data_IF_512034195338
#
_entry.id   IF_512034195338
#
_cell.length_a   1.000
_cell.length_b   1.000
_cell.length_c   1.000
_cell.angle_alpha   90.00
_cell.angle_beta   90.00
_cell.angle_gamma   90.00
#
_symmetry.space_group_name_H-M   'P 1'
#
loop_
_entity.id
_entity.type
_entity.pdbx_description
1 polymer ?
#
# COMPACT_ATOMS: atom_id res chain seq x y z
N UNK A 1 -25.69 -29.66 -23.20
CA UNK A 1 -25.98 -30.77 -22.97
C UNK A 1 -26.38 -31.21 -21.67
N UNK A 2 -27.72 -32.12 -21.31
CA UNK A 2 -28.64 -32.59 -20.46
C UNK A 2 -27.21 -33.27 -19.36
N UNK A 3 -26.82 -32.58 -18.33
CA UNK A 3 -26.21 -33.58 -17.30
C UNK A 3 -26.51 -34.81 -16.95
N UNK A 4 -26.26 -36.23 -17.17
CA UNK A 4 -26.89 -37.20 -16.93
C UNK A 4 -26.30 -37.31 -15.68
N UNK A 5 -26.96 -37.47 -14.65
CA UNK A 5 -27.04 -37.60 -12.77
C UNK A 5 -26.24 -39.49 -12.87
N UNK A 6 -25.30 -38.99 -13.01
CA UNK A 6 -24.60 -40.94 -12.61
C UNK A 6 -25.16 -41.12 -10.61
N UNK A 7 -25.61 -42.27 -11.03
CA UNK A 7 -25.18 -43.22 -8.97
C UNK A 7 -24.14 -42.84 -8.58
N UNK A 8 -24.20 -42.46 -7.02
CA UNK A 8 -23.10 -42.36 -6.59
C UNK A 8 -22.94 -43.77 -6.03
N UNK A 9 -21.68 -44.00 -6.42
CA UNK A 9 -20.68 -45.14 -5.72
C UNK A 9 -20.81 -45.11 -4.09
N UNK A 10 -20.73 -46.02 -3.86
CA UNK A 10 -20.69 -46.03 -2.07
C UNK A 10 -19.76 -46.46 -1.90
N UNK A 11 -18.96 -46.98 -2.35
CA UNK A 11 -17.57 -47.21 -2.06
C UNK A 11 -16.41 -46.64 -2.62
N UNK A 12 -16.59 -45.30 -3.24
CA UNK A 12 -15.46 -44.72 -3.94
C UNK A 12 -14.84 -44.38 -3.19
N UNK A 13 -13.46 -43.51 -3.75
CA UNK A 13 -12.26 -43.00 -2.97
C UNK A 13 -12.56 -41.81 -2.36
N UNK A 14 -12.27 -41.38 -1.59
CA UNK A 14 -12.71 -40.02 -1.10
C UNK A 14 -12.30 -38.53 -1.72
N UNK A 15 -11.51 -38.78 -1.96
CA UNK A 15 -11.29 -37.11 -3.63
C UNK A 15 -12.11 -37.78 -4.46
N UNK A 16 -12.64 -38.67 -5.17
CA UNK A 16 -13.87 -38.63 -6.22
C UNK A 16 -15.07 -38.30 -5.56
N UNK A 17 -15.41 -38.65 -4.33
CA UNK A 17 -16.17 -38.20 -3.65
C UNK A 17 -16.38 -36.62 -3.29
N UNK A 18 -15.28 -36.15 -2.82
CA UNK A 18 -14.86 -34.78 -2.54
C UNK A 18 -15.22 -34.02 -4.03
N UNK A 19 -14.70 -34.51 -4.93
CA UNK A 19 -14.89 -33.85 -6.28
C UNK A 19 -16.08 -34.23 -7.04
N UNK A 20 -16.87 -34.38 -6.50
CA UNK A 20 -18.38 -35.27 -7.06
C UNK A 20 -18.23 -35.41 -8.07
N UNK A 21 -16.86 -36.40 -8.53
CA UNK A 21 -16.73 -37.40 -9.77
C UNK A 21 -17.02 -38.62 -9.72
N UNK A 22 -17.29 -39.75 -10.87
CA UNK A 22 -17.74 -40.81 -10.93
C UNK A 22 -16.06 -41.51 -10.62
N UNK A 23 -16.37 -42.50 -9.39
CA UNK A 23 -15.26 -43.46 -8.97
C UNK A 23 -15.39 -44.40 -9.91
N UNK A 24 -13.91 -45.02 -10.22
CA UNK A 24 -14.28 -46.78 -10.88
C UNK A 24 -13.90 -47.86 -9.89
N UNK A 25 -13.50 -47.17 -8.27
CA UNK A 25 -13.41 -48.54 -7.51
C UNK A 25 -11.85 -48.74 -7.62
N UNK A 26 -11.12 -48.74 -8.71
CA UNK A 26 -9.74 -49.32 -8.87
C UNK A 26 -8.94 -48.93 -8.11
N UNK A 27 -7.74 -49.55 -7.86
CA UNK A 27 -6.72 -49.29 -6.75
C UNK A 27 -5.46 -48.70 -7.78
N UNK A 28 -5.15 -48.12 -7.59
CA UNK A 28 -5.10 -46.27 -7.35
C UNK A 28 -6.83 -46.36 -8.76
N UNK A 29 -7.30 -45.56 -8.23
CA UNK A 29 -8.63 -44.72 -9.01
C UNK A 29 -8.11 -44.57 -10.89
N UNK A 30 -9.16 -44.53 -11.54
CA UNK A 30 -8.56 -43.94 -12.99
C UNK A 30 -8.72 -42.21 -12.97
N UNK A 31 -9.94 -42.15 -12.34
CA UNK A 31 -9.75 -40.51 -11.91
C UNK A 31 -8.92 -39.72 -11.21
N UNK A 32 -8.48 -40.34 -10.00
CA UNK A 32 -7.41 -40.06 -9.42
C UNK A 32 -5.78 -40.05 -9.98
N UNK A 33 -5.52 -41.05 -10.66
CA UNK A 33 -4.34 -41.05 -11.47
C UNK A 33 -4.15 -39.92 -12.51
N UNK A 34 -5.54 -39.51 -13.39
CA UNK A 34 -5.81 -38.70 -14.65
C UNK A 34 -5.73 -37.39 -14.02
N UNK A 35 -5.70 -37.39 -12.40
CA UNK A 35 -5.72 -35.71 -11.86
C UNK A 35 -4.24 -35.89 -10.97
N UNK A 36 -3.35 -36.48 -10.96
CA UNK A 36 -2.21 -36.78 -10.37
C UNK A 36 -2.56 -36.50 -9.05
N UNK A 37 -3.53 -37.05 -8.37
CA UNK A 37 -4.01 -37.00 -6.39
C UNK A 37 -3.43 -38.35 -6.39
N UNK A 38 -3.46 -38.45 -4.66
CA UNK A 38 -3.20 -39.62 -3.79
C UNK A 38 -5.29 -40.28 -3.60
N UNK A 39 -4.78 -41.61 -4.52
CA UNK A 39 -5.72 -42.51 -4.32
C UNK A 39 -6.13 -42.81 -2.99
N UNK A 40 -7.72 -42.22 -2.41
CA UNK A 40 -7.73 -43.60 -1.04
C UNK A 40 -8.04 -44.59 -1.06
N UNK A 41 -7.58 -45.46 -1.94
CA UNK A 41 -8.03 -46.75 -2.30
C UNK A 41 -6.61 -47.30 -2.45
N UNK A 42 -5.76 -46.95 -2.47
CA UNK A 42 -4.12 -47.61 -2.80
C UNK A 42 -4.08 -47.75 -1.28
N UNK A 43 -3.42 -49.74 -0.96
CA UNK A 43 -2.71 -49.47 0.02
C UNK A 43 -1.59 -49.98 0.05
N UNK A 44 -0.74 -48.84 -0.34
CA UNK A 44 0.73 -48.79 -0.18
C UNK A 44 1.55 -47.55 0.02
N UNK A 45 2.66 -46.89 0.60
CA UNK A 45 2.91 -45.48 0.55
C UNK A 45 3.98 -45.34 -0.40
N UNK A 46 3.91 -44.13 -1.38
CA UNK A 46 4.66 -44.15 -2.34
C UNK A 46 6.12 -44.03 -2.00
N UNK A 47 6.93 -44.17 -1.80
CA UNK A 47 9.02 -43.90 -1.59
C UNK A 47 8.65 -42.61 -1.90
N UNK A 48 9.77 -41.96 -1.24
CA UNK A 48 10.04 -40.40 -1.06
C UNK A 48 9.80 -39.41 -1.91
N UNK A 49 9.40 -38.35 -1.76
CA UNK A 49 9.33 -37.01 -2.67
C UNK A 49 8.41 -36.22 -1.96
N UNK A 50 8.74 -35.75 -0.80
CA UNK A 50 8.20 -34.98 0.19
C UNK A 50 7.27 -33.53 0.15
N UNK A 51 6.25 -33.60 0.62
CA UNK A 51 5.15 -32.68 1.13
C UNK A 51 4.51 -32.73 2.10
N UNK A 52 4.91 -31.96 3.53
CA UNK A 52 4.60 -32.69 4.61
C UNK A 52 3.51 -31.26 4.76
N UNK A 53 2.58 -32.26 5.48
CA UNK A 53 1.09 -31.57 5.44
C UNK A 53 1.14 -30.80 6.77
N UNK A 54 0.26 -29.95 6.97
CA UNK A 54 -0.17 -29.08 8.13
C UNK A 54 -1.77 -29.90 8.43
N UNK A 55 -1.45 -30.52 9.49
CA UNK A 55 -2.77 -31.41 10.29
C UNK A 55 -3.99 -30.17 10.82
N UNK A 56 -4.70 -30.00 10.81
CA UNK A 56 -5.41 -29.34 12.05
C UNK A 56 -6.84 -30.14 11.84
N UNK A 57 -6.70 -31.28 13.09
CA UNK A 57 -7.73 -31.67 13.70
C UNK A 57 -8.31 -31.02 14.86
N UNK A 58 -9.73 -31.02 14.68
CA UNK A 58 -10.72 -30.10 15.64
C UNK A 58 -11.23 -31.51 16.52
N UNK A 59 -11.39 -31.29 18.38
CA UNK A 59 -12.61 -31.92 18.37
C UNK A 59 -12.89 -31.36 19.90
N UNK A 60 -13.67 -30.98 20.03
CA UNK A 60 -14.78 -30.55 20.83
C UNK A 60 -15.05 -31.07 22.50
N UNK A 61 -15.90 -30.79 23.43
CA UNK A 61 -15.63 -29.64 24.73
C UNK A 61 -15.90 -30.80 26.27
N UNK A 62 -14.99 -30.45 26.97
CA UNK A 62 -15.88 -30.72 28.98
C UNK A 62 -15.41 -30.23 29.50
N UNK A 63 -15.93 -29.93 30.40
CA UNK A 63 -15.48 -28.76 32.08
C UNK A 63 -15.01 -29.16 32.90
N UNK A 64 -14.49 -28.28 33.56
CA UNK A 64 -14.39 -28.14 35.39
C UNK A 64 -12.89 -28.20 36.07
N UNK A 65 -12.76 -26.96 36.52
CA UNK A 65 -12.06 -27.16 37.74
C UNK A 65 -10.75 -27.15 38.34
N UNK A 66 -9.69 -26.04 38.48
CA UNK A 66 -9.59 -24.98 39.65
C UNK A 66 -7.80 -25.30 39.52
N UNK A 67 -7.32 -24.26 40.51
CA UNK A 67 -5.83 -23.78 41.27
C UNK A 67 -4.93 -24.91 40.46
N UNK A 68 -3.61 -23.87 40.83
CA UNK A 68 -2.94 -22.94 41.41
C UNK A 68 -1.30 -22.97 41.67
N UNK A 69 -0.84 -21.79 41.69
CA UNK A 69 0.45 -21.46 42.05
C UNK A 69 1.90 -22.13 41.88
N UNK A 70 2.75 -21.40 41.56
CA UNK A 70 4.01 -20.69 41.36
C UNK A 70 5.49 -22.18 41.47
N UNK A 71 6.76 -21.35 40.79
CA UNK A 71 7.64 -20.65 40.95
C UNK A 71 8.36 -20.71 41.01
N UNK A 72 9.83 -20.10 41.12
CA UNK A 72 10.82 -19.77 40.97
C UNK A 72 12.11 -20.70 40.27
N UNK A 73 13.03 -19.69 39.28
CA UNK A 73 14.29 -19.51 39.79
C UNK A 73 15.14 -20.14 39.64
N UNK A 74 16.56 -20.32 39.40
CA UNK A 74 17.40 -18.97 38.93
C UNK A 74 18.69 -19.43 39.04
N UNK A 75 19.91 -19.30 38.32
CA UNK A 75 20.86 -18.60 38.73
C UNK A 75 22.48 -20.00 38.90
N UNK A 76 23.29 -19.62 38.35
CA UNK A 76 24.69 -19.53 38.72
C UNK A 76 25.56 -20.38 37.61
N UNK A 77 27.39 -19.91 37.67
CA UNK A 77 28.09 -18.93 37.54
C UNK A 77 28.98 -19.20 37.40
N UNK A 78 29.88 -18.47 36.70
CA UNK A 78 31.44 -18.21 36.50
C UNK A 78 32.41 -19.22 36.18
N UNK A 79 33.25 -19.21 35.25
CA UNK A 79 34.55 -18.78 35.94
C UNK A 79 35.54 -18.54 34.62
N UNK A 80 36.47 -17.75 34.41
CA UNK A 80 37.52 -17.06 33.65
C UNK A 80 38.33 -17.91 33.29
N UNK A 81 39.42 -18.00 32.59
CA UNK A 81 40.87 -18.25 31.96
C UNK A 81 41.50 -17.84 31.24
N UNK A 82 42.53 -16.29 31.15
CA UNK A 82 43.64 -16.27 30.10
C UNK A 82 44.56 -17.12 30.40
N UNK A 83 45.34 -17.27 28.93
CA UNK A 83 46.68 -17.57 29.10
C UNK A 83 47.18 -17.90 27.66
N UNK A 84 48.87 -17.06 27.39
CA UNK A 84 49.56 -16.69 26.17
C UNK A 84 50.45 -17.69 25.86
N UNK A 85 50.96 -17.22 24.40
CA UNK A 85 52.22 -17.48 23.78
C UNK A 85 52.71 -18.52 23.11
N UNK A 86 53.52 -18.75 22.21
CA UNK A 86 54.87 -18.52 21.65
C UNK A 86 54.88 -19.92 20.74
N UNK A 87 55.20 -20.01 19.53
CA UNK A 87 56.50 -19.36 19.17
C UNK A 87 57.58 -20.14 17.78
N UNK A 88 57.40 -19.11 17.00
CA UNK A 88 58.64 -19.23 15.91
C UNK A 88 58.53 -20.16 14.87
N UNK A 89 58.97 -20.10 13.65
CA UNK A 89 60.29 -19.80 12.90
C UNK A 89 60.51 -20.67 11.59
N UNK A 90 60.25 -20.35 10.23
CA UNK A 90 61.41 -20.08 8.81
C UNK A 90 61.24 -21.37 8.65
N UNK A 91 61.57 -21.19 6.99
CA UNK A 91 62.23 -20.80 6.32
C UNK A 91 61.61 -20.85 4.64
N UNK A 92 62.65 -20.24 3.96
CA UNK A 92 62.25 -20.24 2.32
C UNK A 92 63.42 -20.99 1.76
N UNK A 93 63.01 -21.43 0.31
CA UNK A 93 63.62 -21.48 -0.70
C UNK A 93 62.73 -21.82 -1.85
N UNK A 94 62.77 -21.23 -2.99
CA UNK A 94 62.84 -21.46 -4.32
C UNK A 94 62.45 -22.39 -4.97
N UNK A 95 61.75 -22.70 -6.24
CA UNK A 95 62.07 -22.92 -7.64
C UNK A 95 60.93 -23.40 -8.62
N UNK A 96 60.99 -22.54 -10.38
CA UNK A 96 60.09 -22.64 -11.00
C UNK A 96 59.44 -23.93 -11.78
N UNK A 97 57.99 -23.35 -12.01
CA UNK A 97 58.01 -23.43 -13.70
C UNK A 97 56.58 -24.70 -13.70
N UNK A 98 55.45 -24.75 -14.63
CA UNK A 98 54.37 -24.77 -14.89
C UNK A 98 53.39 -25.33 -14.72
N UNK A 99 52.25 -25.06 -15.15
CA UNK A 99 50.84 -26.15 -15.66
C UNK A 99 49.94 -25.87 -14.48
N UNK A 100 48.44 -25.22 -15.20
CA UNK A 100 48.12 -25.14 -15.14
C UNK A 100 46.98 -26.18 -13.75
N UNK A 101 45.69 -25.25 -12.71
CA UNK A 101 45.20 -26.55 -12.68
C UNK A 101 43.43 -25.91 -12.39
N UNK A 102 42.75 -26.92 -13.06
CA UNK A 102 41.56 -26.56 -12.82
C UNK A 102 40.95 -27.18 -12.17
N UNK A 103 39.97 -26.55 -11.20
CA UNK A 103 38.97 -26.23 -10.20
C UNK A 103 38.19 -27.63 -9.98
N UNK A 104 38.43 -28.35 -8.44
CA UNK A 104 37.25 -28.92 -7.92
C UNK A 104 36.73 -28.46 -6.79
N UNK A 105 35.36 -28.89 -6.46
CA UNK A 105 34.63 -27.91 -5.53
C UNK A 105 34.29 -28.37 -4.12
N UNK A 106 34.43 -27.96 -2.91
CA UNK A 106 34.02 -28.25 -1.97
C UNK A 106 33.90 -27.25 -0.83
N UNK A 107 32.56 -26.74 -0.28
CA UNK A 107 31.96 -27.07 0.96
C UNK A 107 32.69 -26.42 2.12
N UNK A 108 32.17 -25.60 3.01
CA UNK A 108 31.09 -25.52 4.00
C UNK A 108 31.20 -24.20 4.17
N UNK A 109 29.74 -23.24 4.37
CA UNK A 109 29.35 -23.46 6.09
C UNK A 109 29.82 -21.90 6.51
N UNK A 110 28.46 -20.65 6.68
CA UNK A 110 28.18 -20.62 8.28
C UNK A 110 26.85 -19.72 8.36
N UNK A 111 26.33 -19.64 9.40
CA UNK A 111 25.12 -19.35 10.13
C UNK A 111 24.81 -17.72 9.61
N UNK A 112 23.08 -17.48 10.26
CA UNK A 112 22.81 -16.23 10.01
C UNK A 112 21.51 -16.23 10.54
N UNK A 113 20.79 -16.31 11.72
CA UNK A 113 20.05 -16.17 11.97
C UNK A 113 19.70 -14.80 11.92
N UNK A 114 18.38 -14.38 11.14
CA UNK A 114 17.69 -13.03 10.93
C UNK A 114 16.61 -12.69 11.90
N UNK A 115 16.84 -11.88 13.19
CA UNK A 115 15.68 -11.32 13.64
C UNK A 115 14.39 -10.56 13.09
N UNK A 116 13.71 -11.42 13.15
CA UNK A 116 11.92 -10.65 12.63
C UNK A 116 11.77 -8.99 13.45
N UNK A 117 12.24 -8.69 11.80
CA UNK A 117 11.67 -7.40 11.43
C UNK A 117 10.29 -7.14 10.89
N UNK A 118 9.08 -6.60 11.31
CA UNK A 118 8.01 -6.89 10.99
C UNK A 118 7.76 -5.93 10.03
N UNK A 119 7.34 -6.54 8.46
CA UNK A 119 7.49 -6.14 7.42
C UNK A 119 6.22 -4.49 7.37
N UNK A 120 7.02 -3.32 7.19
CA UNK A 120 5.76 -3.04 6.62
C UNK A 120 4.86 -2.64 6.17
N UNK A 121 4.80 -3.37 4.94
CA UNK A 121 4.00 -3.72 3.99
C UNK A 121 3.42 -5.17 4.20
N UNK A 122 2.98 -5.70 5.68
CA UNK A 122 2.18 -7.18 5.11
C UNK A 122 1.11 -6.51 4.68
N UNK A 123 0.57 -5.82 5.06
CA UNK A 123 -0.96 -5.65 4.35
C UNK A 123 -1.34 -5.97 3.03
N UNK A 124 0.13 -5.22 1.82
CA UNK A 124 -0.40 -5.99 0.65
C UNK A 124 0.22 -7.15 0.73
N UNK A 125 1.09 -8.19 1.29
CA UNK A 125 0.82 -9.57 1.54
C UNK A 125 -0.17 -10.30 1.99
N UNK A 126 -1.07 -9.73 2.82
CA UNK A 126 -2.28 -10.25 3.27
C UNK A 126 -3.29 -10.51 2.29
N UNK A 127 -3.07 -9.34 1.43
CA UNK A 127 -4.64 -8.91 0.48
C UNK A 127 -4.42 -9.92 -0.76
N UNK A 128 -2.92 -10.64 -1.06
CA UNK A 128 -2.61 -11.27 -2.05
C UNK A 128 -2.88 -12.66 -2.16
N UNK A 129 -3.09 -13.23 -1.41
CA UNK A 129 -2.38 -14.49 -1.01
C UNK A 129 -3.91 -15.96 -1.78
N UNK A 130 -4.64 -15.15 -1.98
CA UNK A 130 -6.05 -16.00 -2.06
C UNK A 130 -5.98 -15.96 -4.03
N UNK A 131 -5.57 -15.39 -4.40
CA UNK A 131 -6.06 -15.01 -5.78
C UNK A 131 -4.56 -15.72 -6.57
N UNK A 132 -3.72 -16.48 -6.51
CA UNK A 132 -3.17 -17.04 -7.59
C UNK A 132 -3.89 -18.93 -7.86
N UNK A 133 -4.34 -18.46 -8.79
CA UNK A 133 -5.12 -19.54 -9.89
C UNK A 133 -5.30 -19.38 -11.22
N UNK A 134 -4.04 -19.77 -12.02
CA UNK A 134 -4.01 -19.20 -13.24
C UNK A 134 -4.83 -19.15 -14.18
N UNK A 135 -4.95 -17.87 -14.85
CA UNK A 135 -5.62 -17.32 -16.23
C UNK A 135 -4.07 -17.08 -16.81
N UNK A 136 -3.61 -18.15 -18.04
CA UNK A 136 -2.48 -17.02 -19.07
C UNK A 136 -2.57 -15.72 -19.23
N UNK A 137 -1.39 -15.35 -18.66
CA UNK A 137 -1.30 -13.89 -19.45
C UNK A 137 -1.87 -13.12 -20.69
N UNK A 138 -3.17 -12.70 -20.39
CA UNK A 138 -3.80 -12.63 -21.90
C UNK A 138 -3.34 -11.21 -22.20
N UNK A 139 -2.38 -11.41 -23.43
CA UNK A 139 -1.67 -10.13 -23.86
C UNK A 139 -2.90 -9.06 -24.32
N UNK A 140 -4.62 -9.75 -24.85
CA UNK A 140 -5.36 -8.79 -25.28
C UNK A 140 -5.98 -8.15 -23.91
N UNK A 141 -5.87 -8.55 -23.22
CA UNK A 141 -5.82 -7.60 -22.03
C UNK A 141 -5.17 -6.84 -21.69
N UNK A 142 -3.53 -7.01 -21.37
CA UNK A 142 -3.12 -6.18 -21.17
C UNK A 142 -2.69 -5.05 -22.23
N UNK A 143 -2.94 -5.40 -24.12
CA UNK A 143 -3.30 -4.25 -25.03
C UNK A 143 -4.50 -3.71 -24.40
N UNK A 144 -5.59 -4.11 -24.15
CA UNK A 144 -6.78 -3.02 -23.93
C UNK A 144 -6.64 -2.69 -23.17
N UNK A 145 -5.40 -2.58 -21.68
CA UNK A 145 -5.08 -2.02 -20.49
C UNK A 145 -4.19 -0.98 -20.72
N UNK A 146 -3.38 -0.72 -21.97
CA UNK A 146 -2.08 -0.26 -22.55
C UNK A 146 -3.21 1.07 -23.43
N UNK A 147 -4.00 0.31 -24.10
CA UNK A 147 -4.68 1.27 -25.15
C UNK A 147 -5.85 2.33 -24.47
N UNK A 148 -5.99 1.69 -23.23
CA UNK A 148 -7.14 2.60 -22.23
C UNK A 148 -5.85 3.51 -22.09
N UNK A 149 -4.79 3.41 -21.10
CA UNK A 149 -4.14 3.99 -20.67
C UNK A 149 -3.58 5.54 -22.02
N UNK A 150 -3.25 4.90 -22.91
CA UNK A 150 -2.89 5.87 -23.85
C UNK A 150 -3.91 6.68 -24.72
N UNK A 151 -5.47 6.36 -24.59
CA UNK A 151 -6.63 6.80 -24.89
C UNK A 151 -7.36 7.93 -23.83
N UNK A 152 -7.23 7.34 -22.68
CA UNK A 152 -8.42 7.71 -21.49
C UNK A 152 -7.67 8.30 -20.64
N UNK A 153 -7.09 7.04 -20.13
CA UNK A 153 -6.42 7.36 -18.52
C UNK A 153 -5.78 8.29 -18.09
N UNK A 154 -4.67 8.75 -19.54
CA UNK A 154 -3.36 9.73 -18.92
C UNK A 154 -3.94 11.63 -18.82
N UNK A 155 -5.32 10.91 -19.50
CA UNK A 155 -5.55 12.39 -19.28
C UNK A 155 -6.47 12.83 -17.75
N UNK A 156 -5.78 12.30 -17.09
CA UNK A 156 -7.14 11.89 -15.80
C UNK A 156 -6.03 12.74 -14.70
N UNK A 157 -4.51 12.58 -14.98
CA UNK A 157 -3.21 13.25 -14.52
C UNK A 157 -2.86 14.21 -14.45
N UNK A 158 -3.34 15.16 -15.08
CA UNK A 158 -3.27 16.57 -15.28
C UNK A 158 -4.23 17.27 -16.39
N UNK A 159 -4.62 18.38 -16.08
CA UNK A 159 -5.06 19.32 -16.73
C UNK A 159 -4.36 20.39 -17.79
N UNK A 160 -2.79 20.33 -17.26
CA UNK A 160 -2.23 21.04 -18.27
C UNK A 160 -1.99 20.12 -19.70
N UNK A 161 -1.84 20.91 -21.41
CA UNK A 161 -1.47 20.11 -21.88
C UNK A 161 -0.08 19.53 -22.88
N UNK A 162 0.80 20.24 -21.92
CA UNK A 162 2.26 19.32 -22.10
C UNK A 162 2.36 18.62 -21.17
N UNK A 163 2.08 18.57 -20.09
CA UNK A 163 1.87 17.71 -19.14
C UNK A 163 1.45 16.13 -19.61
N UNK A 164 0.03 16.44 -19.97
CA UNK A 164 -0.77 15.50 -20.55
C UNK A 164 -0.04 14.70 -21.71
N UNK A 165 0.76 15.22 -22.91
CA UNK A 165 1.18 15.06 -23.96
C UNK A 165 2.49 13.94 -23.21
N UNK A 166 3.32 14.63 -22.13
CA UNK A 166 4.38 13.86 -21.99
C UNK A 166 3.80 12.00 -21.36
N UNK A 167 3.04 12.61 -20.66
CA UNK A 167 1.96 11.50 -20.03
C UNK A 167 1.60 10.19 -20.95
N UNK A 168 0.77 10.94 -22.18
CA UNK A 168 0.11 10.00 -23.25
C UNK A 168 1.35 9.11 -24.19
N UNK A 169 3.15 10.45 -24.46
CA UNK A 169 3.51 9.78 -25.26
C UNK A 169 4.82 9.57 -24.56
N UNK A 170 5.28 10.00 -24.03
CA UNK A 170 6.70 9.86 -23.80
C UNK A 170 7.18 9.12 -22.06
N UNK A 171 5.74 9.18 -21.03
CA UNK A 171 5.89 7.78 -20.47
C UNK A 171 5.94 6.37 -20.54
N UNK A 172 4.68 6.14 -21.73
CA UNK A 172 4.77 4.98 -22.39
C UNK A 172 6.00 4.41 -22.73
N UNK A 173 6.87 5.34 -23.90
CA UNK A 173 8.12 4.91 -23.85
C UNK A 173 9.37 4.74 -22.87
N UNK A 174 9.09 5.41 -22.09
CA UNK A 174 10.15 4.96 -20.98
C UNK A 174 9.12 3.77 -20.34
N UNK A 175 8.32 3.45 -20.33
CA UNK A 175 7.64 1.61 -19.87
C UNK A 175 7.76 0.94 -20.60
N UNK A 176 8.64 1.31 -22.27
CA UNK A 176 8.93 0.38 -22.60
C UNK A 176 10.36 0.00 -22.55
N UNK A 177 11.15 0.85 -22.14
CA UNK A 177 12.42 0.23 -21.55
C UNK A 177 12.44 -0.01 -19.88
N UNK A 178 11.35 0.19 -18.94
CA UNK A 178 11.53 -0.14 -17.89
C UNK A 178 10.16 -1.00 -17.34
N UNK A 179 10.34 -2.36 -17.79
CA UNK A 179 9.17 -3.05 -17.52
C UNK A 179 8.32 -2.66 -15.91
N UNK A 180 9.01 -2.54 -14.86
CA UNK A 180 8.05 -2.24 -13.70
C UNK A 180 7.34 -0.88 -13.61
N UNK A 181 7.84 0.23 -14.55
CA UNK A 181 7.03 1.15 -14.73
C UNK A 181 5.85 0.69 -16.20
N UNK A 182 6.17 -0.21 -17.16
CA UNK A 182 5.13 -0.85 -17.56
C UNK A 182 3.68 -1.71 -16.86
N UNK A 183 4.36 -1.97 -16.23
CA UNK A 183 3.36 -2.92 -15.26
C UNK A 183 2.48 -1.81 -14.46
N UNK A 184 3.32 -0.68 -13.96
CA UNK A 184 2.28 0.42 -13.38
C UNK A 184 1.15 1.04 -14.32
N UNK A 185 1.93 1.66 -15.69
CA UNK A 185 0.55 2.02 -16.51
C UNK A 185 -0.49 1.34 -16.45
N UNK A 186 -0.27 0.03 -16.73
CA UNK A 186 -1.27 -1.34 -16.65
C UNK A 186 -1.93 -1.22 -15.40
N UNK A 187 -1.45 -1.23 -14.28
CA UNK A 187 -2.19 -1.03 -13.13
C UNK A 187 -3.24 -0.34 -12.79
N UNK A 188 -2.34 1.23 -13.36
CA UNK A 188 -3.38 2.35 -13.43
C UNK A 188 -4.74 2.52 -14.01
N UNK A 189 -4.16 1.99 -15.85
CA UNK A 189 -5.00 1.74 -16.12
C UNK A 189 -6.23 0.56 -16.03
N UNK A 190 -5.60 0.11 -15.37
CA UNK A 190 -7.05 -1.33 -14.58
C UNK A 190 -7.71 -1.24 -13.40
N UNK A 191 -7.18 -0.20 -12.75
CA UNK A 191 -8.18 0.41 -11.54
C UNK A 191 -8.85 1.96 -12.03
N UNK A 192 -8.47 1.95 -13.15
CA UNK A 192 -9.24 3.30 -13.72
C UNK A 192 -10.74 2.66 -14.54
N UNK A 193 -10.35 1.33 -15.08
CA UNK A 193 -11.35 0.71 -15.91
C UNK A 193 -12.05 0.20 -14.83
N UNK A 194 -11.71 -0.38 -13.70
CA UNK A 194 -12.91 -0.85 -12.48
C UNK A 194 -13.63 0.05 -11.88
N UNK A 195 -13.27 1.31 -12.35
CA UNK A 195 -13.71 2.62 -11.27
C UNK A 195 -14.55 2.52 -12.54
N UNK A 196 -14.55 2.91 -13.72
CA UNK A 196 -15.46 2.82 -14.68
C UNK A 196 -16.61 1.61 -14.45
N UNK A 197 -16.22 0.77 -14.93
CA UNK A 197 -17.11 -0.48 -15.17
C UNK A 197 -17.26 -0.80 -13.76
N UNK A 198 -18.66 -0.52 -13.40
CA UNK A 198 -18.89 -1.24 -12.21
C UNK A 198 -18.93 -2.87 -12.25
N UNK A 199 -19.95 -3.29 -13.62
CA UNK A 199 -20.00 -4.81 -13.50
C UNK A 199 -18.88 -5.72 -13.70
N UNK A 200 -18.01 -5.29 -14.17
CA UNK A 200 -16.38 -5.81 -14.54
C UNK A 200 -15.27 -5.23 -13.90
N UNK A 201 -15.86 -4.99 -12.62
CA UNK A 201 -14.66 -3.89 -11.35
C UNK A 201 -14.22 -5.00 -10.97
N UNK A 202 -14.76 -5.85 -10.44
CA UNK A 202 -13.78 -7.27 -10.09
C UNK A 202 -12.81 -7.65 -10.95
N UNK A 203 -13.13 -8.35 -12.43
CA UNK A 203 -12.10 -8.34 -13.51
C UNK A 203 -10.70 -7.93 -13.71
N UNK A 204 -11.24 -6.43 -13.42
CA UNK A 204 -9.92 -5.41 -13.91
C UNK A 204 -9.01 -4.81 -12.86
N UNK A 205 -9.80 -4.73 -11.43
CA UNK A 205 -9.03 -4.75 -10.40
C UNK A 205 -8.18 -6.05 -10.29
N UNK A 206 -8.69 -7.17 -10.19
CA UNK A 206 -7.68 -8.21 -10.41
C UNK A 206 -6.70 -8.13 -11.57
N UNK A 207 -6.75 -8.00 -12.46
CA UNK A 207 -5.86 -7.63 -13.06
C UNK A 207 -5.38 -6.27 -12.98
N UNK A 208 -5.33 -5.65 -12.47
CA UNK A 208 -4.59 -3.91 -12.06
C UNK A 208 -3.61 -4.56 -10.87
N UNK A 209 -4.32 -5.38 -10.00
CA UNK A 209 -3.67 -5.88 -9.00
C UNK A 209 -2.68 -6.72 -9.10
N UNK A 210 -2.68 -7.72 -10.22
CA UNK A 210 -1.56 -8.39 -10.66
C UNK A 210 -0.57 -7.68 -11.05
N UNK A 211 -0.86 -6.82 -12.19
CA UNK A 211 0.47 -5.35 -12.23
C UNK A 211 0.85 -4.55 -11.26
N UNK A 212 0.23 -4.56 -10.31
CA UNK A 212 0.73 -3.61 -9.27
C UNK A 212 1.65 -4.32 -8.76
N UNK A 213 1.26 -5.50 -8.03
CA UNK A 213 2.56 -6.43 -7.58
C UNK A 213 3.67 -6.40 -8.38
N UNK A 214 3.91 -7.04 -9.73
CA UNK A 214 4.93 -6.62 -9.92
C UNK A 214 5.81 -4.89 -11.02
N UNK A 215 4.65 -4.37 -10.73
CA UNK A 215 5.66 -2.85 -10.15
C UNK A 215 6.34 -2.57 -9.43
N UNK A 216 5.53 -2.88 -7.81
CA UNK A 216 6.13 -2.79 -6.72
C UNK A 216 7.23 -3.79 -6.84
N UNK A 217 7.29 -5.08 -6.75
CA UNK A 217 8.18 -5.93 -6.98
C UNK A 217 9.80 -5.57 -7.79
N UNK A 218 9.58 -4.91 -9.08
CA UNK A 218 10.38 -4.52 -9.91
C UNK A 218 11.13 -3.01 -9.32
N UNK A 219 10.35 -1.85 -9.02
CA UNK A 219 10.41 -0.94 -8.20
C UNK A 219 11.67 -0.86 -6.93
N UNK A 220 11.33 -2.11 -6.06
CA UNK A 220 11.93 -2.12 -4.86
C UNK A 220 13.50 -2.99 -5.43
N UNK A 221 13.63 -3.65 -6.05
CA UNK A 221 14.59 -4.28 -7.12
C UNK A 221 15.46 -2.97 -7.21
N UNK A 222 14.71 -1.98 -8.28
CA UNK A 222 15.61 -1.00 -8.65
C UNK A 222 15.92 0.04 -7.66
N UNK A 223 15.14 0.16 -6.55
CA UNK A 223 15.58 1.13 -5.20
C UNK A 223 16.51 0.76 -4.79
N UNK A 224 16.82 -0.35 -4.53
CA UNK A 224 18.41 -1.52 -3.56
C UNK A 224 19.38 -1.41 -4.74
N UNK A 225 19.31 -0.77 -5.75
CA UNK A 225 20.31 -1.12 -6.78
C UNK A 225 21.40 0.03 -7.17
N UNK A 226 22.95 -0.16 -6.63
CA UNK A 226 23.62 0.92 -6.96
C UNK A 226 23.28 2.17 -8.11
N UNK A 227 22.42 1.77 -8.93
CA UNK A 227 22.08 2.37 -9.80
C UNK A 227 20.87 3.39 -9.70
N UNK A 228 20.00 3.51 -8.80
CA UNK A 228 18.72 4.36 -8.33
C UNK A 228 19.22 5.94 -8.47
N UNK A 229 19.66 6.36 -8.83
CA UNK A 229 20.32 7.38 -8.82
C UNK A 229 19.64 7.73 -10.53
N UNK A 230 20.42 6.76 -11.58
CA UNK A 230 20.19 6.51 -12.75
C UNK A 230 19.00 6.28 -13.63
N UNK A 231 18.22 6.01 -12.41
CA UNK A 231 16.65 5.73 -12.69
C UNK A 231 15.82 6.26 -11.96
N UNK A 232 16.22 7.42 -11.72
CA UNK A 232 15.25 8.29 -10.56
C UNK A 232 14.33 9.09 -11.11
N UNK A 233 14.64 9.05 -12.46
CA UNK A 233 12.72 9.64 -13.35
C UNK A 233 11.89 8.80 -13.50
N UNK A 234 12.70 7.35 -13.74
CA UNK A 234 11.11 6.33 -13.67
C UNK A 234 10.73 5.60 -12.56
N UNK A 235 11.42 5.72 -11.34
CA UNK A 235 10.89 5.09 -10.14
C UNK A 235 10.07 6.52 -9.59
N UNK A 236 10.65 7.75 -9.64
CA UNK A 236 9.69 8.88 -9.09
C UNK A 236 8.19 8.28 -9.91
N UNK A 237 8.10 8.69 -11.44
CA UNK A 237 6.68 8.44 -12.29
C UNK A 237 6.52 7.38 -11.56
N UNK A 238 7.01 5.87 -11.65
CA UNK A 238 6.06 4.57 -11.48
C UNK A 238 5.75 5.27 -9.91
N UNK A 239 6.58 5.46 -8.62
CA UNK A 239 6.03 5.61 -7.41
C UNK A 239 4.66 7.20 -7.14
N UNK A 240 4.73 7.85 -8.54
CA UNK A 240 3.47 8.62 -8.33
C UNK A 240 2.54 7.87 -9.00
N UNK A 241 2.25 7.29 -10.16
CA UNK A 241 1.05 6.41 -10.65
C UNK A 241 0.68 5.18 -9.37
N UNK A 242 2.10 4.66 -8.41
CA UNK A 242 1.47 4.14 -7.28
C UNK A 242 0.63 4.43 -6.60
N UNK A 243 1.72 6.00 -5.78
CA UNK A 243 0.59 6.36 -5.07
C UNK A 243 -0.70 6.85 -5.25
N UNK A 244 -1.19 7.59 -6.50
CA UNK A 244 -2.52 6.96 -7.28
C UNK A 244 -3.10 5.66 -7.25
N UNK A 245 -2.66 4.75 -7.73
CA UNK A 245 -3.26 3.79 -7.34
C UNK A 245 -3.76 2.78 -6.01
N UNK A 246 -2.58 3.62 -5.13
CA UNK A 246 -3.51 3.17 -3.66
C UNK A 246 -4.33 4.13 -2.95
N UNK A 247 -4.42 5.18 -3.59
CA UNK A 247 -5.76 5.98 -2.86
C UNK A 247 -6.97 5.18 -3.75
N UNK A 248 -6.72 4.92 -5.13
CA UNK A 248 -7.81 4.59 -5.95
C UNK A 248 -8.52 2.62 -4.90
N UNK A 249 -7.92 1.75 -4.70
CA UNK A 249 -8.02 0.64 -4.04
C UNK A 249 -9.01 0.75 -3.03
N UNK A 250 -9.34 1.61 -2.56
CA UNK A 250 -10.23 1.93 -1.38
C UNK A 250 -10.97 2.98 -1.35
N UNK A 251 -12.15 3.24 -1.32
CA UNK A 251 -13.07 2.69 -0.61
C UNK A 251 -14.13 1.76 -1.39
N UNK A 252 -13.81 1.33 -2.52
CA UNK A 252 -14.65 1.15 -4.14
C UNK A 252 -14.65 -0.60 -3.87
N UNK A 253 -14.31 -1.15 -2.83
CA UNK A 253 -13.83 -2.76 -2.96
C UNK A 253 -13.85 -3.15 -1.86
N UNK A 254 -14.43 -2.54 -0.99
CA UNK A 254 -14.61 -3.10 0.64
C UNK A 254 -16.09 -3.80 0.91
N UNK A 255 -16.17 -5.08 0.02
CA UNK A 255 -17.03 -6.06 -0.10
C UNK A 255 -16.49 -7.28 0.28
N UNK A 256 -15.31 -7.47 -0.20
CA UNK A 256 -14.45 -8.87 -0.69
C UNK A 256 -13.27 -9.89 0.24
N UNK A 257 -13.21 -8.50 1.42
CA UNK A 257 -12.74 -9.13 2.64
C UNK A 257 -12.11 -8.48 4.16
N UNK A 258 -12.96 -8.84 4.77
CA UNK A 258 -12.87 -8.12 6.46
C UNK A 258 -13.09 -6.59 6.20
N UNK A 259 -13.90 -5.80 7.81
CA UNK A 259 -13.05 -4.25 7.66
C UNK A 259 -11.77 -4.05 7.73
N UNK A 260 -11.30 -3.04 6.63
CA UNK A 260 -10.57 -2.49 6.44
C UNK A 260 -10.27 -1.09 7.00
N UNK A 261 -9.54 -1.18 8.12
CA UNK A 261 -9.73 0.46 8.73
C UNK A 261 -9.28 1.26 7.75
N UNK A 262 -10.48 2.45 7.40
CA UNK A 262 -9.73 3.37 6.80
C UNK A 262 -8.61 4.15 7.34
N UNK A 263 -8.30 4.33 8.38
CA UNK A 263 -7.11 5.26 9.16
C UNK A 263 -5.71 4.40 9.07
N UNK A 264 -6.14 2.87 8.91
CA UNK A 264 -4.61 2.54 8.72
C UNK A 264 -4.13 2.01 7.13
N UNK A 265 -5.50 2.28 6.37
CA UNK A 265 -4.83 2.43 4.83
C UNK A 265 -4.61 4.05 4.53
N UNK A 266 -4.95 5.04 5.08
CA UNK A 266 -4.70 6.04 4.98
C UNK A 266 -3.17 6.36 5.14
N UNK A 267 -3.00 5.87 6.49
CA UNK A 267 -1.11 5.91 6.64
C UNK A 267 -0.30 5.40 6.10
N UNK A 268 -1.02 3.77 5.10
CA UNK A 268 0.17 3.11 4.08
C UNK A 268 0.06 4.26 2.97
N UNK A 269 -0.90 5.09 2.58
CA UNK A 269 -0.89 5.93 1.57
C UNK A 269 0.06 6.74 2.24
N UNK A 270 0.20 7.36 3.57
CA UNK A 270 1.06 8.89 3.67
C UNK A 270 2.62 7.69 3.47
N UNK A 271 3.04 6.94 3.99
CA UNK A 271 4.14 6.13 4.00
C UNK A 271 4.26 5.70 2.28
N UNK A 272 3.90 6.37 1.19
CA UNK A 272 4.03 5.70 0.12
C UNK A 272 4.56 7.58 -0.36
N UNK A 273 3.74 8.37 0.21
CA UNK A 273 3.77 9.44 -0.50
C UNK A 273 5.37 10.34 0.38
N UNK A 274 5.35 9.63 1.35
CA UNK A 274 6.66 9.99 2.26
C UNK A 274 8.07 9.83 1.43
N UNK A 275 7.63 7.75 0.72
CA UNK A 275 8.93 7.59 0.55
C UNK A 275 9.21 7.98 -1.16
N UNK A 276 7.59 8.52 -2.02
CA UNK A 276 8.15 9.05 -3.06
C UNK A 276 8.89 10.41 -3.17
N UNK A 277 8.53 11.03 -2.28
CA UNK A 277 9.22 12.32 -1.49
C UNK A 277 10.50 12.23 -1.52
N UNK A 278 11.41 10.67 -0.88
CA UNK A 278 12.40 10.80 -0.82
C UNK A 278 13.38 10.50 -1.87
N UNK A 279 12.94 9.49 -2.82
CA UNK A 279 13.04 9.47 -4.38
C UNK A 279 13.28 10.92 -5.15
N UNK A 280 12.61 12.38 -5.04
CA UNK A 280 12.77 13.13 -5.12
C UNK A 280 14.11 14.13 -4.55
N UNK A 281 14.51 13.72 -3.38
CA UNK A 281 15.02 14.81 -2.43
C UNK A 281 16.48 13.95 -2.91
N UNK A 282 16.54 12.27 -2.34
CA UNK A 282 17.89 11.92 -3.13
C UNK A 282 18.47 12.09 -4.30
N UNK A 283 17.31 12.29 -5.27
CA UNK A 283 17.80 12.94 -6.81
C UNK A 283 18.69 13.60 -7.34
N UNK A 284 19.17 14.40 -6.22
CA UNK A 284 19.85 16.12 -6.17
C UNK A 284 19.34 16.76 -7.02
N UNK A 285 17.75 16.92 -7.35
CA UNK A 285 17.23 17.50 -8.24
C UNK A 285 17.28 17.48 -9.62
N UNK A 286 18.29 16.23 -10.42
CA UNK A 286 17.90 15.61 -11.59
C UNK A 286 16.64 15.71 -11.69
N UNK A 287 16.05 15.12 -11.00
CA UNK A 287 14.34 15.03 -11.58
C UNK A 287 13.43 15.82 -11.90
N UNK A 288 13.85 17.30 -11.33
CA UNK A 288 13.64 18.52 -11.73
C UNK A 288 13.62 19.41 -13.00
N UNK A 289 15.41 18.67 -13.39
CA UNK A 289 15.37 19.45 -14.88
C UNK A 289 15.99 18.45 -15.89
N UNK A 290 15.77 16.58 -15.38
CA UNK A 290 15.30 15.67 -16.69
C UNK A 290 13.87 15.72 -17.32
N UNK A 291 13.38 14.95 -18.11
CA UNK A 291 12.20 14.39 -18.55
C UNK A 291 11.16 14.76 -17.63
N UNK A 292 11.07 14.18 -16.52
CA UNK A 292 9.92 14.67 -15.51
C UNK A 292 10.14 17.08 -15.31
N UNK A 293 10.80 17.52 -15.67
CA UNK A 293 10.67 18.58 -15.38
C UNK A 293 9.30 19.90 -15.49
N UNK A 294 8.77 19.05 -16.59
CA UNK A 294 7.22 19.85 -17.22
C UNK A 294 6.19 19.52 -15.91
N UNK A 295 6.50 18.11 -15.00
CA UNK A 295 5.60 18.17 -13.66
C UNK A 295 5.85 19.67 -12.63
N UNK A 296 6.79 19.72 -12.93
CA UNK A 296 7.64 20.58 -11.77
C UNK A 296 7.11 22.29 -12.24
N UNK A 297 6.82 22.94 -13.53
CA UNK A 297 6.49 23.66 -14.18
C UNK A 297 6.37 25.07 -13.22
N UNK A 298 7.35 25.53 -13.12
CA UNK A 298 6.47 27.26 -12.83
C UNK A 298 5.61 28.25 -13.50
N UNK A 299 4.72 28.44 -12.97
CA UNK A 299 3.62 29.52 -13.84
C UNK A 299 4.52 30.92 -14.33
N UNK A 300 4.45 30.28 -15.33
CA UNK A 300 4.86 31.72 -16.29
C UNK A 300 3.99 32.92 -15.89
N UNK A 301 4.30 34.02 -15.38
CA UNK A 301 2.78 35.18 -15.16
C UNK A 301 2.19 35.62 -16.51
N UNK A 302 0.87 35.03 -15.70
CA UNK A 302 -0.33 36.32 -16.56
C UNK A 302 -1.62 35.77 -16.61
N UNK A 303 -1.88 34.41 -16.20
CA UNK A 303 -3.20 33.72 -16.30
C UNK A 303 -3.78 34.00 -15.18
N UNK A 304 -5.07 34.64 -15.01
CA UNK A 304 -5.48 34.02 -13.60
C UNK A 304 -5.75 33.15 -13.18
N UNK A 305 -5.57 33.11 -11.29
CA UNK A 305 -5.56 31.87 -10.59
C UNK A 305 -7.33 31.16 -11.18
N UNK A 306 -6.74 30.04 -11.81
CA UNK A 306 -7.92 28.84 -11.62
C UNK A 306 -8.95 29.05 -10.77
N UNK A 307 -10.28 28.96 -10.84
CA UNK A 307 -11.22 28.90 -9.69
C UNK A 307 -10.79 28.73 -8.40
N UNK A 308 -10.88 29.37 -7.32
CA UNK A 308 -10.97 29.06 -5.95
C UNK A 308 -11.84 27.56 -5.70
N UNK A 309 -10.54 27.20 -5.35
CA UNK A 309 -10.50 25.41 -4.86
C UNK A 309 -11.28 25.30 -4.06
N UNK A 310 -12.23 26.65 -3.26
CA UNK A 310 -12.81 26.38 -2.09
C UNK A 310 -11.74 26.02 -0.41
N UNK A 311 -11.16 25.64 -1.25
CA UNK A 311 -9.32 25.15 0.07
C UNK A 311 -9.54 26.74 0.72
N UNK A 312 -9.76 27.83 0.65
CA UNK A 312 -9.65 28.89 1.13
C UNK A 312 -10.61 29.34 2.61
N UNK A 313 -12.17 28.37 2.39
CA UNK A 313 -12.65 28.30 3.78
C UNK A 313 -12.30 27.53 4.71
N UNK A 314 -11.76 26.52 4.11
CA UNK A 314 -10.95 25.41 5.32
C UNK A 314 -9.44 26.39 6.43
N UNK A 315 -9.22 27.36 6.06
CA UNK A 315 -7.89 27.92 6.58
C UNK A 315 -8.40 28.61 7.80
N UNK A 316 -9.46 29.16 7.86
CA UNK A 316 -9.67 30.06 9.21
C UNK A 316 -10.09 29.19 10.16
N UNK A 317 -10.71 27.78 10.07
CA UNK A 317 -11.04 26.34 10.46
C UNK A 317 -10.06 26.17 11.33
N UNK A 318 -8.99 25.76 10.67
CA UNK A 318 -7.67 25.11 10.75
C UNK A 318 -6.47 26.14 11.43
N UNK A 319 -6.74 27.30 11.70
CA UNK A 319 -6.43 28.37 13.10
C UNK A 319 -7.08 28.46 13.56
N UNK A 320 -8.57 28.24 13.64
CA UNK A 320 -9.09 27.98 15.16
C UNK A 320 -8.96 26.44 15.85
N UNK A 321 -8.81 25.82 15.15
CA UNK A 321 -8.61 24.37 15.48
C UNK A 321 -6.86 24.63 16.57
N UNK A 322 -6.20 25.15 16.10
CA UNK A 322 -5.00 25.53 16.71
C UNK A 322 -5.20 26.39 18.27
N UNK A 323 -6.05 27.47 18.48
CA UNK A 323 -6.05 27.69 19.35
C UNK A 323 -7.27 26.92 20.13
N UNK A 324 -8.01 26.03 19.73
CA UNK A 324 -9.16 25.19 20.30
C UNK A 324 -7.98 24.11 20.99
N UNK A 325 -6.87 23.66 20.52
CA UNK A 325 -5.94 22.33 21.04
C UNK A 325 -5.42 22.41 22.31
N UNK A 326 -5.17 24.29 22.20
CA UNK A 326 -4.37 24.89 23.38
C UNK A 326 -5.32 25.16 24.24
N UNK A 327 -6.57 24.74 24.30
CA UNK A 327 -7.46 25.01 25.23
C UNK A 327 -7.80 23.88 25.89
N UNK A 328 -7.90 22.83 25.12
CA UNK A 328 -8.66 21.61 25.56
C UNK A 328 -7.53 20.54 26.29
N UNK A 329 -8.09 19.97 27.28
CA UNK A 329 -7.27 19.36 28.76
C UNK A 329 -6.89 17.90 28.10
N UNK A 330 -5.38 17.85 27.38
CA UNK A 330 -4.84 16.62 27.48
C UNK A 330 -4.74 15.56 28.75
N UNK A 331 -5.31 14.37 28.70
CA UNK A 331 -5.04 13.60 29.76
C UNK A 331 -4.43 12.60 29.61
N UNK A 332 -3.71 11.83 30.81
CA UNK A 332 -2.84 10.39 30.68
C UNK A 332 -1.43 10.85 30.44
N UNK A 333 -0.20 10.22 30.72
CA UNK A 333 1.27 10.32 31.01
C UNK A 333 1.51 10.91 29.63
N UNK A 334 0.99 10.83 28.40
CA UNK A 334 1.71 11.18 27.82
C UNK A 334 0.76 12.85 26.85
N UNK A 335 0.16 13.11 27.59
CA UNK A 335 -0.83 14.34 27.45
C UNK A 335 0.29 15.67 26.62
N UNK A 336 1.70 15.82 27.46
CA UNK A 336 2.37 16.97 27.06
C UNK A 336 3.06 16.76 25.19
N UNK A 337 3.35 15.36 25.46
CA UNK A 337 3.76 15.29 23.92
C UNK A 337 2.68 14.80 22.96
N UNK A 338 1.26 14.51 23.37
CA UNK A 338 0.62 14.16 22.87
C UNK A 338 -0.28 15.68 21.58
N UNK A 339 0.27 17.09 23.02
CA UNK A 339 -0.45 17.83 22.97
C UNK A 339 0.86 18.81 21.49
N UNK A 340 1.80 18.24 21.99
CA UNK A 340 3.35 19.17 21.13
C UNK A 340 3.01 18.40 19.47
N UNK A 341 2.63 16.79 19.67
CA UNK A 341 2.70 16.63 18.49
C UNK A 341 1.48 17.00 17.12
N UNK A 342 0.48 17.38 17.65
CA UNK A 342 -0.77 17.38 17.75
C UNK A 342 -0.70 19.06 16.85
N UNK A 343 -0.45 19.98 17.77
CA UNK A 343 -0.25 21.28 17.47
C UNK A 343 0.70 21.05 16.07
N UNK A 344 2.28 20.57 15.86
CA UNK A 344 2.65 20.57 14.98
C UNK A 344 2.18 20.10 13.40
N UNK A 345 1.14 19.27 14.05
CA UNK A 345 0.34 18.29 12.73
C UNK A 345 -0.74 19.35 12.72
N UNK A 346 -1.30 20.61 13.09
CA UNK A 346 -2.32 21.42 12.49
C UNK A 346 -1.45 22.81 12.18
N UNK A 347 -0.26 22.94 12.53
CA UNK A 347 0.37 24.14 11.94
C UNK A 347 1.30 23.51 10.44
N UNK A 348 1.36 22.37 10.15
CA UNK A 348 1.34 21.92 8.96
C UNK A 348 0.97 21.85 8.14
N UNK A 349 -0.65 21.20 8.63
CA UNK A 349 -1.48 21.78 7.78
C UNK A 349 -1.99 23.13 7.44
N UNK A 350 -1.74 23.63 8.01
CA UNK A 350 -2.34 25.27 7.58
C UNK A 350 -1.00 25.49 7.04
N UNK A 351 0.23 25.27 7.07
CA UNK A 351 1.14 25.80 6.29
C UNK A 351 0.95 25.17 4.59
N UNK A 352 0.86 23.57 4.66
CA UNK A 352 0.74 22.89 3.60
C UNK A 352 -0.65 23.59 2.37
N UNK A 353 -1.89 23.63 3.65
CA UNK A 353 -3.25 24.59 2.57
C UNK A 353 -2.69 26.23 2.13
N UNK A 354 -2.17 26.90 2.69
CA UNK A 354 -1.70 28.09 2.51
C UNK A 354 0.09 27.82 0.95
N UNK A 355 0.66 27.26 0.99
CA UNK A 355 1.20 27.02 -0.12
C UNK A 355 0.63 26.60 -1.07
N UNK A 356 -0.33 25.83 -0.92
CA UNK A 356 -0.93 25.36 -2.18
C UNK A 356 -2.12 26.40 -2.64
N UNK A 357 -2.43 27.61 -1.90
CA UNK A 357 -2.85 28.41 -2.39
C UNK A 357 -2.10 29.65 -3.33
N UNK A 358 -0.92 29.95 -2.23
CA UNK A 358 0.06 30.55 -2.82
C UNK A 358 1.00 30.55 -4.05
N UNK A 359 1.21 29.15 -4.16
CA UNK A 359 2.10 28.73 -5.22
C UNK A 359 0.94 27.95 -6.56
N UNK A 360 -0.01 28.81 -7.09
CA UNK A 360 -0.74 28.07 -8.12
C UNK A 360 0.17 27.23 -9.19
N UNK A 361 -0.62 25.80 -9.33
CA UNK A 361 0.30 24.79 -10.74
C UNK A 361 -0.42 25.01 -12.09
N UNK A 362 -0.17 24.78 -13.00
CA UNK A 362 -1.33 24.11 -14.03
C UNK A 362 -1.54 23.28 -14.14
N UNK A 363 -0.59 22.16 -13.31
CA UNK A 363 -0.37 20.93 -13.24
C UNK A 363 -1.34 20.34 -12.66
N UNK A 364 -2.10 20.61 -11.35
CA UNK A 364 -2.97 20.24 -10.51
C UNK A 364 -3.97 21.28 -10.21
N UNK A 365 -4.88 20.29 -9.26
CA UNK A 365 -5.80 21.24 -8.19
C UNK A 365 -5.08 22.09 -6.74
N UNK A 366 -5.03 23.32 -6.29
CA UNK A 366 -4.76 23.26 -5.05
C UNK A 366 -5.24 22.45 -4.09
N UNK A 367 -6.10 21.99 -4.18
CA UNK A 367 -6.66 20.64 -3.00
C UNK A 367 -5.63 19.50 -2.88
N UNK A 368 -5.55 19.19 -4.69
CA UNK A 368 -5.04 17.74 -4.85
C UNK A 368 -3.40 18.22 -4.44
N UNK A 369 -2.99 19.38 -4.48
CA UNK A 369 -2.08 19.98 -4.15
C UNK A 369 -1.68 19.79 -2.51
N UNK A 370 -2.77 20.37 -2.03
CA UNK A 370 -3.07 20.32 -0.55
C UNK A 370 -2.97 18.41 0.32
N UNK A 371 -3.43 18.15 -0.11
CA UNK A 371 -3.81 16.62 0.01
C UNK A 371 -2.75 15.53 0.10
N UNK A 372 -1.44 15.73 -0.86
CA UNK A 372 -0.08 15.23 -0.99
C UNK A 372 0.70 15.67 0.03
N UNK A 373 0.74 17.36 -0.10
CA UNK A 373 1.61 18.10 0.85
C UNK A 373 1.67 17.80 2.07
N UNK A 374 0.68 17.49 2.98
CA UNK A 374 0.68 17.70 4.18
C UNK A 374 1.30 15.99 4.69
N UNK A 375 0.69 14.88 4.20
CA UNK A 375 1.69 13.82 4.56
C UNK A 375 2.88 14.11 4.24
N UNK A 376 3.72 14.91 3.69
CA UNK A 376 4.86 14.94 3.14
C UNK A 376 5.55 15.76 4.78
N UNK A 377 4.68 16.89 5.22
CA UNK A 377 5.41 17.60 6.38
C UNK A 377 4.76 17.02 8.29
N UNK A 378 4.04 16.15 7.74
CA UNK A 378 3.74 15.25 9.10
C UNK A 378 5.24 14.72 9.80
N UNK A 379 5.40 14.83 10.99
CA UNK A 379 6.36 13.58 11.61
C UNK A 379 6.26 12.62 11.87
N UNK A 380 6.80 11.67 12.00
CA UNK A 380 6.67 10.01 12.21
C UNK A 380 6.11 9.59 13.78
N UNK A 381 6.14 11.18 14.96
CA UNK A 381 5.17 10.70 16.10
C UNK A 381 3.54 11.04 15.58
N UNK A 382 3.61 11.79 14.57
CA UNK A 382 2.24 12.24 14.82
C UNK A 382 1.50 10.91 13.88
N UNK A 383 1.94 9.93 13.11
CA UNK A 383 1.61 8.59 12.07
C UNK A 383 1.89 7.82 13.40
N UNK A 384 2.09 7.72 14.61
CA UNK A 384 2.33 6.64 15.51
C UNK A 384 0.84 6.94 16.46
N UNK A 385 0.67 8.30 16.86
CA UNK A 385 -0.76 8.99 17.37
C UNK A 385 -1.98 8.40 16.69
N UNK A 386 -1.86 8.24 15.30
CA UNK A 386 -2.97 8.39 14.57
C UNK A 386 -3.02 6.62 14.43
N UNK A 387 -2.08 5.65 14.34
CA UNK A 387 -2.02 4.21 14.56
C UNK A 387 -2.87 3.77 15.79
N UNK A 388 -2.90 4.72 17.18
CA UNK A 388 -2.78 4.85 18.24
C UNK A 388 -4.49 5.09 18.70
N UNK A 389 -5.22 5.40 17.34
CA UNK A 389 -6.14 6.28 17.65
C UNK A 389 -6.19 7.44 18.82
N UNK A 390 -5.17 7.72 18.58
CA UNK A 390 -5.26 8.98 19.76
C UNK A 390 -6.05 10.09 19.38
N UNK A 391 -6.88 10.68 20.40
CA UNK A 391 -7.86 11.46 20.01
C UNK A 391 -7.74 12.89 19.21
N UNK A 392 -7.19 13.85 19.78
CA UNK A 392 -6.29 14.94 19.38
C UNK A 392 -5.92 14.61 18.09
N UNK A 393 -5.12 13.59 17.45
CA UNK A 393 -4.87 13.48 16.39
C UNK A 393 -5.94 12.95 14.94
N UNK A 394 -6.81 12.18 16.09
CA UNK A 394 -8.12 12.15 14.85
C UNK A 394 -8.95 13.16 14.60
N UNK A 395 -8.58 14.48 15.77
CA UNK A 395 -9.49 15.82 15.23
C UNK A 395 -8.48 16.76 14.44
N UNK A 396 -7.61 16.28 14.07
CA UNK A 396 -6.27 16.99 12.94
C UNK A 396 -7.10 16.12 12.04
N UNK A 397 -6.71 14.60 12.03
CA UNK A 397 -7.01 14.28 11.12
C UNK A 397 -8.82 14.25 10.25
N UNK A 398 -9.57 14.71 11.03
CA UNK A 398 -11.12 15.15 10.81
C UNK A 398 -11.58 16.27 9.45
N UNK A 399 -10.37 17.48 10.08
CA UNK A 399 -9.76 18.72 9.53
C UNK A 399 -8.95 18.52 7.82
N UNK A 400 -8.58 17.41 8.24
CA UNK A 400 -7.73 16.52 6.56
C UNK A 400 -8.83 15.58 5.81
N UNK A 401 -9.61 15.31 6.66
CA UNK A 401 -11.13 15.04 5.51
C UNK A 401 -11.37 16.16 4.50
N UNK A 402 -11.54 17.32 5.18
CA UNK A 402 -12.38 18.49 4.35
C UNK A 402 -11.40 18.58 3.21
N UNK A 403 -10.25 18.60 3.22
CA UNK A 403 -8.85 18.85 2.08
C UNK A 403 -9.10 17.73 0.85
N UNK A 404 -9.22 16.10 1.73
CA UNK A 404 -9.71 15.30 0.81
C UNK A 404 -11.27 15.28 0.40
N UNK A 405 -12.00 15.77 0.81
CA UNK A 405 -13.58 15.89 0.37
C UNK A 405 -13.53 17.14 -1.05
N UNK A 406 -12.52 18.42 -0.57
CA UNK A 406 -12.36 18.80 -1.96
C UNK A 406 -11.71 18.42 -3.42
N UNK A 407 -10.14 17.52 -2.62
CA UNK A 407 -9.78 16.77 -3.55
C UNK A 407 -10.72 15.89 -4.64
N UNK A 408 -11.25 15.43 -3.88
CA UNK A 408 -12.18 14.07 -4.88
C UNK A 408 -12.93 14.72 -5.52
N UNK A 409 -13.53 16.10 -6.30
CA UNK A 409 -14.05 16.71 -7.00
C UNK A 409 -13.11 16.77 -8.45
N UNK A 410 -11.70 16.60 -8.39
CA UNK A 410 -10.94 16.64 -8.88
C UNK A 410 -10.21 15.20 -9.13
N UNK A 411 -10.54 14.32 -8.59
CA UNK A 411 -9.49 13.27 -9.41
C UNK A 411 -10.16 11.81 -8.07
N UNK A 412 -10.81 11.44 -9.13
CA UNK A 412 -11.52 9.83 -9.08
C UNK A 412 -10.75 9.08 -8.26
N UNK A 413 -9.68 8.88 -8.08
CA UNK A 413 -8.61 7.81 -7.09
C UNK A 413 -9.13 8.14 -5.58
N UNK A 414 -9.21 9.64 -5.17
CA UNK A 414 -9.53 9.75 -3.96
C UNK A 414 -11.13 9.52 -3.82
N UNK A 415 -11.97 9.73 -4.62
CA UNK A 415 -13.39 8.93 -4.21
C UNK A 415 -13.54 8.22 -3.15
N UNK A 416 -14.28 8.81 -2.16
CA UNK A 416 -15.00 8.11 -1.18
C UNK A 416 -14.11 7.84 0.53
N UNK A 417 -13.21 8.48 -0.09
CA UNK A 417 -12.24 8.72 1.39
C UNK A 417 -12.49 9.33 2.37
N UNK A 418 -12.94 10.25 2.07
CA UNK A 418 -13.15 11.48 3.31
C UNK A 418 -14.23 11.19 4.57
N UNK A 419 -15.28 10.51 3.35
CA UNK A 419 -16.67 9.97 4.24
C UNK A 419 -16.26 8.81 4.98
N UNK A 420 -14.91 7.76 4.43
CA UNK A 420 -15.04 6.65 5.17
C UNK A 420 -13.96 7.33 6.37
N UNK A 421 -13.35 7.89 6.50
CA UNK A 421 -12.35 8.54 7.25
C UNK A 421 -13.12 9.58 8.15
N UNK A 422 -14.13 10.35 7.99
CA UNK A 422 -15.01 10.91 8.61
C UNK A 422 -15.70 9.81 9.49
N UNK A 423 -16.34 8.77 9.13
CA UNK A 423 -16.95 7.80 9.86
C UNK A 423 -16.39 7.17 11.14
N UNK A 424 -14.99 6.96 10.13
CA UNK A 424 -14.10 5.94 11.31
C UNK A 424 -13.88 7.02 12.79
N UNK A 425 -13.51 8.47 12.01
CA UNK A 425 -13.45 9.67 13.05
C UNK A 425 -14.21 9.75 14.15
N UNK A 426 -15.39 9.77 13.51
CA UNK A 426 -16.91 9.96 14.15
C UNK A 426 -17.01 8.88 15.42
N UNK A 427 -17.03 7.72 14.81
CA UNK A 427 -16.78 6.73 15.66
C UNK A 427 -16.24 6.29 17.03
N UNK A 428 -14.56 6.74 16.55
CA UNK A 428 -13.60 6.85 17.73
C UNK A 428 -13.91 7.85 18.62
N UNK A 429 -14.51 8.91 18.41
CA UNK A 429 -14.50 9.94 19.38
C UNK A 429 -15.61 10.27 19.95
N UNK A 430 -17.01 9.14 19.85
CA UNK A 430 -18.23 9.17 20.30
C UNK A 430 -18.18 9.71 21.70
N UNK A 431 -19.10 10.39 22.10
CA UNK A 431 -18.73 11.01 23.85
C UNK A 431 -17.94 11.23 24.23
N UNK A 432 -16.60 11.37 23.66
CA UNK A 432 -15.63 12.22 24.26
C UNK A 432 -15.49 13.58 24.60
N UNK A 433 -14.78 14.66 24.80
CA UNK A 433 -14.92 15.60 24.78
C UNK A 433 -14.54 16.53 23.56
N UNK A 434 -13.77 15.63 22.75
CA UNK A 434 -12.91 15.86 21.45
C UNK A 434 -14.16 15.77 20.31
N UNK A 435 -15.14 15.58 20.11
CA UNK A 435 -16.46 15.52 19.67
C UNK A 435 -16.48 16.86 18.93
N UNK A 436 -17.05 17.98 20.09
CA UNK A 436 -17.28 19.21 19.71
C UNK A 436 -16.38 19.81 18.82
N UNK A 437 -14.65 19.58 18.74
CA UNK A 437 -14.09 19.71 17.60
C UNK A 437 -14.30 19.54 16.40
N UNK A 438 -14.74 18.35 15.73
CA UNK A 438 -15.12 17.60 14.84
C UNK A 438 -16.21 18.18 13.96
N UNK A 439 -17.16 18.59 14.63
CA UNK A 439 -18.67 18.86 14.02
C UNK A 439 -18.72 19.76 12.77
N UNK A 440 -17.45 20.91 13.02
CA UNK A 440 -17.50 21.31 11.30
C UNK A 440 -16.99 20.71 10.44
N UNK A 441 -16.17 19.73 10.47
CA UNK A 441 -15.43 19.06 9.72
C UNK A 441 -16.44 18.36 8.94
N UNK A 442 -16.94 17.61 10.45
CA UNK A 442 -18.23 16.56 10.12
C UNK A 442 -19.18 16.57 9.23
N UNK A 443 -20.03 17.90 9.04
CA UNK A 443 -20.84 19.01 8.36
C UNK A 443 -20.09 19.18 7.43
N UNK A 444 -18.83 19.25 7.03
CA UNK A 444 -18.73 19.59 5.12
C UNK A 444 -18.41 18.58 4.97
N UNK A 445 -18.16 17.35 5.50
CA UNK A 445 -17.79 15.86 4.77
C UNK A 445 -18.99 14.67 4.88
N UNK A 446 -19.91 15.00 5.84
CA UNK A 446 -21.13 13.87 5.84
C UNK A 446 -22.12 15.08 5.46
N UNK A 447 -22.34 16.31 5.23
CA UNK A 447 -23.60 17.02 5.16
C UNK A 447 -24.80 16.25 3.46
N UNK A 448 -25.61 16.32 4.17
CA UNK A 448 -26.39 15.69 2.70
C UNK A 448 -26.77 16.37 1.44
N UNK A 449 -26.72 17.88 1.44
CA UNK A 449 -26.85 18.95 0.44
C UNK A 449 -25.71 19.13 -0.32
N UNK A 450 -25.10 18.37 -1.37
CA UNK A 450 -24.16 19.53 -2.77
C UNK A 450 -24.41 20.14 -2.70
N UNK A 451 -25.81 21.09 -2.49
CA UNK A 451 -25.96 22.17 -2.53
C UNK A 451 -26.14 23.13 -2.08
N UNK A 452 -26.08 22.97 -0.66
CA UNK A 452 -25.99 24.15 0.44
C UNK A 452 -24.33 24.17 0.65
N UNK A 453 -23.17 23.49 0.16
CA UNK A 453 -21.86 23.51 -0.21
C UNK A 453 -21.65 24.27 -1.46
N UNK A 454 -22.18 23.92 -2.59
CA UNK A 454 -22.44 24.95 -3.70
C UNK A 454 -22.78 25.97 -3.58
N UNK A 455 -24.06 26.27 -3.14
CA UNK A 455 -24.52 27.69 -3.02
C UNK A 455 -23.90 28.62 -2.01
N UNK A 456 -23.20 28.37 -0.94
CA UNK A 456 -22.09 28.94 0.01
C UNK A 456 -21.54 29.62 -0.55
N UNK A 457 -20.68 28.48 -1.73
CA UNK A 457 -19.71 28.89 -2.72
C UNK A 457 -20.22 30.27 -3.66
N UNK A 458 -21.49 30.24 -4.17
CA UNK A 458 -21.87 31.28 -5.02
C UNK A 458 -22.59 32.59 -4.10
N UNK A 459 -22.71 32.75 -2.84
CA UNK A 459 -23.96 33.68 -2.16
C UNK A 459 -22.40 34.37 -1.36
N UNK A 460 -21.17 33.88 -1.08
CA UNK A 460 -20.06 34.99 -0.62
C UNK A 460 -19.76 35.62 -1.55
N UNK A 461 -19.76 35.84 -3.06
CA UNK A 461 -19.23 36.02 -4.00
C UNK A 461 -20.58 37.27 -4.26
N UNK A 462 -21.10 38.28 -3.22
CA UNK A 462 -21.85 39.18 -3.86
C UNK A 462 -21.52 40.37 -2.81
#
# INVERSE_FOLDING_TARGET
MKRLGYRKSRTGCLRCKERRVKCDEKRPCSACVRHEVLCSLSDSPPDAGTAQTVEQSFTRPSSTKARSRHAKRSLDRAYSGVGSKGSQKNTCATAEHSSEPSLPPGKEQEDGAYNGHEDPFSFFAALFSNLILGERANWASDMELMHHYTSISYATLSNDADVQKFFQQDLPRLGFQHKFLLHQLLAFSGYHLAYLNHDKRHAFFSQASQHQNSAIEGLRTNLGSAHASEHCHTLYAASILLTICSFATFPSYDRFDGPLDPVDNILGVFSLIKGMNMIRLESGGEISTGPLATLFGRMQCGCPSYKDSGLGIIRPHVEQLSIALGQTPFLGNDAIHGSFVTQHAVASLSSSIENSIRRPSPTSTASLRASFLWPILIETDYITLLRQRYPAALVVLAFYCTVLRMAEASCWALEGWAESLMKCVCNSLEGSHWETLIEWPKQIVMGVDQDIVVKSWANEQL
#
